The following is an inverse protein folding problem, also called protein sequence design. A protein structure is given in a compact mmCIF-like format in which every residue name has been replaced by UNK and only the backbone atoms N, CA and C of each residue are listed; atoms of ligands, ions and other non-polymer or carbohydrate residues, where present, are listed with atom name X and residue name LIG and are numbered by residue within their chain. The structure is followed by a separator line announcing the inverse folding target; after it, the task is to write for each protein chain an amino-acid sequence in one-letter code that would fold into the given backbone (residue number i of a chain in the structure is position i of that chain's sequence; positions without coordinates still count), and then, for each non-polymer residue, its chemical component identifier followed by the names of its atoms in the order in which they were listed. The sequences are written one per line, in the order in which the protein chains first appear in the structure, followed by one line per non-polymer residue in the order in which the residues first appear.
data_IF_672852259141
#
_entry.id   IF_672852259141
#
_cell.length_a   1.000
_cell.length_b   1.000
_cell.length_c   1.000
_cell.angle_alpha   90.00
_cell.angle_beta   90.00
_cell.angle_gamma   90.00
#
_symmetry.space_group_name_H-M   'P 1'
#
loop_
_entity.id
_entity.type
_entity.pdbx_description
1 polymer ?
#
# COMPACT_ATOMS: atom_id res chain seq x y z
N UNK A 1 -18.42 -28.57 -29.48
CA UNK A 1 -18.34 -26.99 -29.22
C UNK A 1 -16.75 -26.65 -28.09
N UNK A 2 -16.20 -26.34 -29.40
CA UNK A 2 -14.89 -26.26 -29.03
C UNK A 2 -15.00 -24.69 -28.28
N UNK A 3 -14.38 -24.71 -26.80
CA UNK A 3 -13.95 -23.86 -25.78
C UNK A 3 -12.37 -22.89 -26.24
N UNK A 4 -13.01 -21.74 -27.08
CA UNK A 4 -12.09 -20.72 -27.63
C UNK A 4 -11.54 -20.39 -26.39
N UNK A 5 -10.73 -20.90 -25.68
CA UNK A 5 -9.71 -20.05 -24.70
C UNK A 5 -8.63 -18.97 -25.47
N UNK A 6 -8.15 -17.66 -25.93
CA UNK A 6 -7.12 -17.36 -26.87
C UNK A 6 -6.05 -17.49 -25.89
N UNK A 7 -5.18 -17.67 -26.77
CA UNK A 7 -3.35 -18.23 -26.20
C UNK A 7 -3.25 -17.20 -24.76
N UNK A 8 -2.42 -17.37 -24.18
CA UNK A 8 -2.32 -16.83 -23.28
C UNK A 8 -1.18 -15.49 -23.82
N UNK A 9 -1.69 -14.25 -23.85
CA UNK A 9 -0.79 -12.72 -23.82
C UNK A 9 -0.24 -12.62 -22.73
N UNK A 10 1.46 -13.32 -22.59
CA UNK A 10 2.24 -13.10 -21.64
C UNK A 10 2.29 -11.36 -21.65
N UNK A 11 1.89 -10.88 -20.31
CA UNK A 11 2.25 -9.47 -19.71
C UNK A 11 3.20 -9.37 -19.90
N UNK A 12 3.61 -8.27 -20.79
CA UNK A 12 5.25 -8.21 -20.65
C UNK A 12 5.15 -6.93 -19.86
N UNK A 13 6.66 -6.50 -19.29
CA UNK A 13 7.28 -5.45 -18.25
C UNK A 13 6.57 -4.39 -19.15
N UNK A 14 6.51 -3.98 -20.41
CA UNK A 14 5.69 -3.07 -20.56
C UNK A 14 4.41 -3.02 -20.49
N UNK A 15 3.48 -3.87 -19.95
CA UNK A 15 2.50 -3.56 -19.80
C UNK A 15 2.09 -3.32 -18.49
N UNK A 16 3.17 -3.28 -17.59
CA UNK A 16 3.19 -3.41 -16.23
C UNK A 16 3.20 -1.49 -16.67
N UNK A 17 3.39 -0.93 -17.16
CA UNK A 17 4.02 0.34 -17.20
C UNK A 17 3.05 0.94 -17.84
N UNK A 18 2.32 0.75 -19.11
CA UNK A 18 1.21 1.46 -20.04
C UNK A 18 -0.33 1.20 -18.92
N UNK A 19 -0.47 0.46 -18.25
CA UNK A 19 -1.36 0.28 -17.33
C UNK A 19 -1.04 0.61 -16.25
N UNK A 20 -0.27 1.44 -15.43
CA UNK A 20 -0.19 1.57 -14.19
C UNK A 20 -1.14 1.68 -13.66
N UNK A 21 -2.11 2.70 -13.53
CA UNK A 21 -3.54 2.87 -12.76
C UNK A 21 -4.13 2.08 -13.20
N UNK A 22 -4.92 0.58 -14.14
CA UNK A 22 -5.04 0.24 -13.85
C UNK A 22 -4.65 -1.34 -13.36
N UNK A 23 -3.48 -1.50 -12.95
CA UNK A 23 -2.63 -2.70 -11.69
C UNK A 23 -3.16 -2.22 -10.43
N UNK A 24 -2.96 -0.71 -10.26
CA UNK A 24 -2.88 -0.08 -8.75
C UNK A 24 -4.55 -0.55 -8.41
N UNK A 25 -5.09 -0.29 -9.06
CA UNK A 25 -6.70 -0.18 -8.66
C UNK A 25 -6.70 -1.81 -8.62
N UNK A 26 -6.75 -2.70 -9.34
CA UNK A 26 -6.50 -4.06 -9.28
C UNK A 26 -6.02 -4.85 -8.19
N UNK A 27 -4.92 -4.16 -7.52
CA UNK A 27 -3.82 -4.78 -6.33
C UNK A 27 -4.77 -4.04 -4.97
N UNK A 28 -5.56 -3.20 -5.07
CA UNK A 28 -6.00 -2.63 -4.59
C UNK A 28 -7.40 -3.11 -3.91
N UNK A 29 -8.10 -3.68 -5.02
CA UNK A 29 -9.59 -4.36 -4.73
C UNK A 29 -9.31 -5.43 -4.38
N UNK A 30 -7.85 -6.40 -4.94
CA UNK A 30 -7.52 -7.85 -4.53
C UNK A 30 -7.41 -7.81 -3.30
N UNK A 31 -6.64 -7.05 -2.35
CA UNK A 31 -6.05 -6.76 -1.21
C UNK A 31 -6.97 -6.48 0.30
N UNK A 32 -8.09 -5.90 -0.37
CA UNK A 32 -9.18 -5.58 0.24
C UNK A 32 -10.48 -6.58 -0.02
N UNK A 33 -10.19 -7.68 -0.74
CA UNK A 33 -11.02 -8.70 -1.20
C UNK A 33 -10.37 -9.50 0.05
N UNK A 34 -8.86 -10.12 -0.18
CA UNK A 34 -8.36 -10.76 0.65
C UNK A 34 -8.02 -10.57 2.15
N UNK A 35 -8.21 -9.31 2.69
CA UNK A 35 -7.83 -8.88 4.07
C UNK A 35 -9.87 -9.27 4.49
N UNK A 36 -10.80 -8.97 3.68
CA UNK A 36 -12.19 -9.14 4.00
C UNK A 36 -12.20 -10.67 4.67
N UNK A 37 -12.11 -11.23 3.17
CA UNK A 37 -12.64 -13.05 3.20
C UNK A 37 -11.28 -13.67 4.27
N UNK A 38 -10.19 -12.95 4.74
CA UNK A 38 -9.56 -13.55 5.31
C UNK A 38 -10.15 -13.27 6.90
N UNK A 39 -10.59 -12.04 7.12
CA UNK A 39 -11.47 -11.57 8.61
C UNK A 39 -12.32 -12.33 8.84
N UNK A 40 -13.39 -12.75 7.97
CA UNK A 40 -14.63 -13.53 7.68
C UNK A 40 -14.26 -14.91 8.10
N UNK A 41 -13.16 -15.64 7.49
CA UNK A 41 -13.12 -16.81 8.21
C UNK A 41 -12.39 -17.07 9.25
N UNK A 42 -12.07 -15.98 10.12
CA UNK A 42 -12.05 -15.47 11.49
C UNK A 42 -13.21 -16.02 12.47
N UNK A 43 -14.04 -15.28 11.61
CA UNK A 43 -15.43 -14.69 12.34
C UNK A 43 -15.42 -13.47 12.91
N UNK A 44 -14.63 -12.52 12.26
CA UNK A 44 -14.35 -11.15 12.68
C UNK A 44 -15.24 -10.34 11.26
N UNK A 45 -16.20 -10.21 11.31
CA UNK A 45 -17.25 -8.87 10.73
C UNK A 45 -17.66 -7.66 11.10
N UNK A 46 -16.94 -6.79 12.08
CA UNK A 46 -17.49 -5.62 12.48
C UNK A 46 -15.91 -5.18 12.04
N UNK A 47 -15.98 -4.74 10.40
CA UNK A 47 -15.13 -4.66 9.84
C UNK A 47 -15.48 -3.39 8.46
N UNK A 48 -15.10 -1.86 8.39
CA UNK A 48 -15.41 -1.31 7.88
C UNK A 48 -14.48 -0.73 6.75
N UNK A 49 -14.73 -0.87 5.16
CA UNK A 49 -13.68 -0.11 4.43
C UNK A 49 -14.16 1.23 3.80
N UNK A 50 -13.55 2.34 3.78
CA UNK A 50 -13.72 3.39 3.07
C UNK A 50 -12.51 3.96 2.36
N UNK A 51 -13.20 4.70 1.32
CA UNK A 51 -12.15 5.47 0.40
C UNK A 51 -12.38 6.73 0.31
N UNK A 52 -11.23 7.66 0.28
CA UNK A 52 -11.37 9.02 -0.22
C UNK A 52 -12.03 9.03 -1.52
N UNK A 53 -12.72 10.51 -1.30
CA UNK A 53 -13.05 10.97 -2.85
C UNK A 53 -12.29 11.25 -3.50
N UNK A 54 -10.90 12.05 -3.21
CA UNK A 54 -9.63 12.02 -3.72
C UNK A 54 -8.44 12.05 -2.75
N UNK A 55 -7.53 12.31 -3.30
CA UNK A 55 -5.97 11.91 -2.85
C UNK A 55 -5.87 13.43 -2.04
N UNK A 56 -6.28 13.79 -1.43
CA UNK A 56 -5.92 14.61 -0.11
C UNK A 56 -4.85 14.92 0.61
N UNK A 57 -4.73 13.63 1.37
CA UNK A 57 -3.90 13.16 2.42
C UNK A 57 -2.88 12.07 2.29
N UNK A 58 -3.13 11.38 1.24
CA UNK A 58 -1.91 10.61 1.23
C UNK A 58 -2.40 9.16 1.91
N UNK A 59 -3.27 8.60 1.81
CA UNK A 59 -3.68 7.35 2.10
C UNK A 59 -5.16 6.92 1.09
N UNK A 60 -5.03 6.01 0.65
CA UNK A 60 -5.67 4.98 -0.63
C UNK A 60 -6.76 4.91 -0.06
N UNK A 61 -7.30 4.11 1.18
CA UNK A 61 -8.01 3.39 2.12
C UNK A 61 -8.29 3.62 3.30
N UNK A 62 -9.27 3.69 3.97
CA UNK A 62 -9.44 3.54 5.53
C UNK A 62 -9.77 2.10 5.78
N UNK A 63 -9.22 1.26 7.13
CA UNK A 63 -10.14 0.23 7.44
C UNK A 63 -10.29 0.83 8.91
N UNK A 64 -11.53 0.37 9.31
CA UNK A 64 -11.99 0.04 10.74
C UNK A 64 -11.98 -1.07 11.31
N UNK A 65 -11.91 -1.12 12.15
CA UNK A 65 -12.33 -2.87 13.22
C UNK A 65 -12.44 -2.46 14.81
N UNK A 66 -13.64 -2.02 15.00
CA UNK A 66 -14.28 -2.02 16.32
C UNK A 66 -13.43 -0.40 16.43
N UNK A 67 -13.06 -0.14 17.34
CA UNK A 67 -12.57 0.71 17.62
C UNK A 67 -10.90 1.77 16.98
N UNK A 68 -10.34 0.50 16.61
CA UNK A 68 -9.07 0.83 15.74
C UNK A 68 -9.82 1.32 14.27
N UNK A 69 -8.94 2.33 14.18
CA UNK A 69 -9.19 2.51 12.89
C UNK A 69 -7.84 2.78 11.90
N UNK A 70 -7.08 2.49 10.58
CA UNK A 70 -5.92 2.58 10.20
C UNK A 70 -6.19 3.51 8.60
N UNK A 71 -5.27 4.40 8.67
CA UNK A 71 -5.33 5.37 7.07
C UNK A 71 -3.94 4.81 6.70
N UNK A 72 -4.34 3.40 5.05
CA UNK A 72 -3.34 3.05 5.10
C UNK A 72 -3.21 3.87 3.40
N UNK A 73 -1.63 4.06 3.47
CA UNK A 73 -1.20 3.99 1.83
C UNK A 73 -0.71 2.90 1.06
N UNK A 74 -1.26 2.29 0.10
CA UNK A 74 -0.31 1.38 -0.40
C UNK A 74 0.21 1.80 -1.60
N UNK A 75 1.39 0.97 -1.69
CA UNK A 75 2.17 0.92 -2.82
C UNK A 75 2.74 -0.36 -3.33
N UNK A 76 3.10 -0.41 -4.16
CA UNK A 76 3.28 -2.10 -5.37
C UNK A 76 4.01 -1.59 -5.83
N UNK A 77 5.13 -2.94 -6.45
CA UNK A 77 6.31 -2.90 -6.92
C UNK A 77 6.23 -4.53 -7.43
N UNK A 78 7.29 -4.89 -8.35
CA UNK A 78 7.84 -6.09 -8.63
C UNK A 78 9.20 -6.19 -8.45
N UNK A 79 9.97 -5.40 -7.74
CA UNK A 79 10.98 -5.58 -7.10
C UNK A 79 10.61 -6.51 -5.70
N UNK A 80 11.45 -6.91 -5.28
CA UNK A 80 11.77 -8.11 -3.79
C UNK A 80 11.31 -7.48 -2.87
N UNK A 81 11.93 -6.38 -2.59
CA UNK A 81 12.08 -5.54 -1.55
C UNK A 81 11.41 -4.17 -2.28
N UNK A 82 11.20 -2.55 -1.55
CA UNK A 82 11.10 -1.53 -1.52
C UNK A 82 12.42 -0.93 -1.81
N UNK A 83 13.27 0.36 -2.12
CA UNK A 83 14.62 0.65 -2.14
C UNK A 83 14.05 1.95 -1.13
N UNK A 84 13.46 2.70 -1.64
CA UNK A 84 12.92 4.12 -1.38
C UNK A 84 11.80 4.89 -1.73
N UNK A 85 11.29 4.77 -0.40
CA UNK A 85 9.83 5.02 -0.47
C UNK A 85 9.23 6.51 -0.49
N UNK A 86 8.55 6.99 -1.62
CA UNK A 86 8.00 8.52 -0.79
C UNK A 86 6.69 7.89 -0.43
N UNK A 87 6.43 9.13 0.54
CA UNK A 87 5.49 9.11 2.18
C UNK A 87 5.30 10.64 1.98
N UNK A 88 4.07 10.48 2.10
CA UNK A 88 3.61 11.57 2.21
C UNK A 88 3.49 12.14 3.76
N UNK A 89 4.00 13.92 4.03
CA UNK A 89 3.69 13.99 5.38
C UNK A 89 2.27 14.61 6.07
N UNK A 90 1.38 14.56 5.58
CA UNK A 90 -0.09 14.50 5.20
C UNK A 90 -0.58 12.77 6.04
N UNK A 91 0.22 12.10 5.79
CA UNK A 91 -0.24 10.42 6.15
C UNK A 91 0.48 10.44 8.41
N UNK A 92 1.98 11.32 8.11
CA UNK A 92 1.97 11.17 9.43
C UNK A 92 1.33 12.07 10.35
N UNK A 93 0.50 12.72 9.78
CA UNK A 93 -0.44 13.78 10.65
C UNK A 93 -1.61 12.95 11.27
N UNK A 94 -2.05 11.79 10.18
CA UNK A 94 -2.94 11.24 10.57
C UNK A 94 -3.05 10.26 12.14
N UNK A 95 -3.95 10.06 12.85
CA UNK A 95 -3.67 9.40 14.12
C UNK A 95 -3.23 7.89 13.99
N UNK A 96 -3.50 7.72 12.98
CA UNK A 96 -3.15 6.03 12.67
C UNK A 96 -2.97 5.90 11.08
N UNK A 97 -2.08 6.92 10.87
CA UNK A 97 -1.31 6.30 9.44
C UNK A 97 -0.51 5.29 9.13
N UNK A 98 -0.42 4.74 8.27
CA UNK A 98 0.52 3.70 7.65
C UNK A 98 0.79 3.40 6.59
N UNK A 99 1.67 2.36 6.08
CA UNK A 99 2.29 2.29 4.64
C UNK A 99 2.44 0.85 4.79
N UNK A 100 1.87 0.67 3.33
CA UNK A 100 1.97 -1.15 3.12
C UNK A 100 2.62 -1.52 1.69
N UNK A 101 3.68 -1.68 1.50
CA UNK A 101 4.32 -2.08 0.17
C UNK A 101 4.27 -3.34 -0.25
N UNK A 102 3.45 -3.62 -1.28
CA UNK A 102 3.36 -4.86 -1.96
C UNK A 102 4.21 -5.21 -2.94
N UNK A 103 4.70 -6.37 -2.70
CA UNK A 103 5.36 -6.51 -4.04
C UNK A 103 4.22 -7.79 -5.04
N UNK A 104 4.16 -7.53 -6.00
CA UNK A 104 3.75 -7.71 -6.91
C UNK A 104 4.18 -9.02 -8.73
N UNK A 105 3.70 -10.27 -8.33
CA UNK A 105 4.09 -10.91 -9.50
C UNK A 105 3.66 -9.87 -11.03
N UNK A 106 4.05 -10.67 -12.56
CA UNK A 106 3.54 -10.07 -13.21
C UNK A 106 2.00 -10.29 -13.73
N UNK A 107 1.48 -11.63 -12.38
CA UNK A 107 0.07 -12.02 -13.07
C UNK A 107 -0.85 -11.04 -11.87
N UNK A 108 -0.46 -10.24 -10.99
CA UNK A 108 -0.35 -9.64 -10.15
C UNK A 108 -0.88 -9.97 -8.80
N UNK A 109 -0.13 -11.58 -8.32
CA UNK A 109 -0.15 -12.07 -7.00
C UNK A 109 0.70 -11.34 -6.25
N UNK A 110 0.16 -11.31 -5.00
CA UNK A 110 0.66 -10.22 -3.81
C UNK A 110 1.55 -11.16 -2.67
N UNK A 111 2.52 -10.07 -2.63
CA UNK A 111 3.87 -11.09 -1.36
C UNK A 111 4.45 -11.27 -1.63
N UNK A 112 5.73 -10.99 -0.83
CA UNK A 112 5.26 -10.81 1.03
C UNK A 112 5.28 -9.32 0.63
N UNK A 113 4.96 -8.85 1.95
CA UNK A 113 4.63 -7.61 2.00
C UNK A 113 5.48 -6.24 3.23
N UNK A 114 5.93 -5.50 2.89
CA UNK A 114 6.72 -4.46 3.72
C UNK A 114 5.86 -3.15 4.15
N UNK A 115 5.06 -3.20 6.04
CA UNK A 115 4.84 -2.60 6.64
C UNK A 115 5.74 -1.38 7.38
N UNK A 116 5.32 -0.13 7.13
CA UNK A 116 5.49 0.84 8.04
C UNK A 116 4.35 1.54 8.47
N UNK A 117 4.91 1.21 9.92
CA UNK A 117 3.86 1.86 11.11
C UNK A 117 3.66 2.05 12.39
N UNK A 118 3.31 2.10 13.13
CA UNK A 118 3.30 1.70 14.33
C UNK A 118 1.72 0.81 14.81
N UNK A 119 1.83 0.76 16.40
CA UNK A 119 0.90 -0.25 16.68
C UNK A 119 -0.53 0.16 16.54
N UNK A 120 -1.53 -0.81 16.50
CA UNK A 120 -2.90 -0.12 16.10
C UNK A 120 -3.46 1.07 17.02
N UNK A 121 -4.23 2.16 16.44
CA UNK A 121 -4.66 3.61 16.64
C UNK A 121 -3.20 4.67 17.15
N UNK A 122 -1.64 3.98 16.77
CA UNK A 122 -0.83 5.15 16.81
C UNK A 122 -1.07 6.15 15.59
N UNK A 123 -0.20 6.66 14.99
CA UNK A 123 0.55 7.37 14.22
C UNK A 123 1.74 6.87 13.67
N UNK A 124 2.05 7.36 12.53
CA UNK A 124 3.39 6.81 11.41
C UNK A 124 4.30 7.09 12.09
N UNK A 125 5.71 6.20 12.62
CA UNK A 125 6.80 6.71 13.06
C UNK A 125 7.18 8.14 12.66
N UNK A 126 7.99 9.04 13.56
CA UNK A 126 8.61 10.33 13.21
C UNK A 126 9.45 10.03 12.03
N UNK A 127 8.73 10.91 10.84
CA UNK A 127 9.40 10.68 9.32
C UNK A 127 10.01 11.87 8.86
N UNK A 128 10.83 12.85 9.56
CA UNK A 128 10.94 14.46 9.37
C UNK A 128 12.58 14.46 9.15
N UNK A 129 12.95 13.18 10.04
CA UNK A 129 14.46 13.17 9.41
C UNK A 129 14.86 12.21 8.41
N UNK A 130 13.95 12.14 7.74
CA UNK A 130 13.85 11.43 6.31
C UNK A 130 14.44 12.38 5.07
N UNK A 131 15.39 12.18 4.07
CA UNK A 131 15.42 12.82 2.98
C UNK A 131 14.33 13.31 2.34
N UNK A 132 14.36 14.14 1.83
CA UNK A 132 13.21 15.13 0.75
C UNK A 132 13.46 14.54 -0.62
N UNK A 133 12.19 13.59 -0.95
CA UNK A 133 12.54 13.47 -2.54
C UNK A 133 12.69 14.72 -3.75
N UNK A 134 12.91 14.53 -4.78
CA UNK A 134 13.06 15.55 -6.10
C UNK A 134 11.63 14.93 -6.75
N UNK A 135 11.15 15.97 -7.14
CA UNK A 135 9.72 15.46 -8.64
C UNK A 135 10.46 14.79 -9.68
N UNK A 136 10.19 13.75 -10.48
CA UNK A 136 10.62 12.99 -11.53
C UNK A 136 10.62 14.17 -12.54
N UNK A 137 9.62 15.16 -12.91
CA UNK A 137 9.52 16.05 -13.91
C UNK A 137 10.66 16.83 -14.00
N UNK A 138 11.24 17.77 -14.91
CA UNK A 138 12.00 18.93 -14.69
C UNK A 138 11.34 20.11 -14.69
N UNK A 139 11.72 20.94 -14.27
CA UNK A 139 11.49 22.60 -15.09
C UNK A 139 11.87 22.51 -15.98
N UNK A 140 11.54 24.15 -16.88
CA UNK A 140 12.01 24.58 -18.17
C UNK A 140 13.24 24.95 -18.38
N UNK A 141 13.75 25.15 -16.72
CA UNK A 141 15.42 25.73 -16.57
C UNK A 141 16.34 24.64 -15.97
N UNK A 142 15.29 22.98 -16.58
CA UNK A 142 16.25 21.21 -16.50
C UNK A 142 16.43 21.19 -15.17
N UNK A 143 15.50 22.26 -13.42
CA UNK A 143 15.65 21.55 -12.37
C UNK A 143 14.62 20.60 -12.04
N UNK A 144 14.92 19.59 -10.80
CA UNK A 144 13.79 19.18 -10.39
C UNK A 144 13.91 19.45 -8.85
N UNK A 145 12.52 19.54 -9.23
CA UNK A 145 11.91 20.61 -7.53
C UNK A 145 11.99 19.71 -6.42
N UNK A 146 11.79 19.85 -5.78
CA UNK A 146 12.65 19.00 -3.94
C UNK A 146 10.62 19.54 -4.05
N UNK A 147 10.21 18.06 -3.67
CA UNK A 147 8.75 17.57 -2.96
C UNK A 147 8.79 18.03 -1.17
N UNK A 148 8.66 18.89 -0.29
CA UNK A 148 8.69 19.12 0.80
C UNK A 148 8.00 18.31 1.56
N UNK A 149 6.77 18.14 1.32
CA UNK A 149 5.46 17.42 2.01
C UNK A 149 5.73 16.08 1.56
N UNK A 150 7.18 15.16 1.17
CA UNK A 150 7.35 13.60 1.47
C UNK A 150 8.52 13.46 1.60
N UNK A 151 8.46 12.36 2.50
CA UNK A 151 10.12 12.03 3.12
C UNK A 151 10.54 10.83 2.11
N UNK A 152 11.45 10.68 2.34
CA UNK A 152 11.78 8.84 1.30
C UNK A 152 12.23 8.27 2.40
N UNK A 153 11.57 7.02 2.91
CA UNK A 153 11.48 6.14 3.71
C UNK A 153 12.57 5.19 2.93
N UNK A 154 13.67 4.69 4.06
CA UNK A 154 14.25 3.53 3.14
C UNK A 154 14.10 2.14 3.49
N UNK A 155 14.11 1.09 2.66
CA UNK A 155 13.53 -0.25 2.98
C UNK A 155 13.72 -0.86 4.59
N UNK A 156 14.94 -0.27 4.77
CA UNK A 156 15.30 -1.00 6.44
C UNK A 156 14.48 -0.11 7.09
N UNK A 157 13.77 0.45 7.24
CA UNK A 157 12.48 0.90 7.71
C UNK A 157 11.13 0.05 8.07
N UNK A 158 11.56 -0.65 7.22
CA UNK A 158 9.93 -1.53 6.74
C UNK A 158 10.34 -3.07 7.16
N UNK A 159 9.01 -3.16 8.12
CA UNK A 159 9.05 -4.75 8.90
C UNK A 159 8.84 -5.56 7.59
N UNK A 160 9.09 -6.75 7.42
CA UNK A 160 8.79 -7.58 6.31
C UNK A 160 7.54 -8.31 6.83
N UNK A 161 6.79 -8.79 6.33
CA UNK A 161 5.42 -9.37 6.56
C UNK A 161 5.14 -10.99 5.52
N UNK A 162 4.79 -11.49 6.05
CA UNK A 162 5.13 -13.04 4.89
C UNK A 162 3.83 -13.22 4.08
N UNK A 163 2.50 -13.21 5.27
CA UNK A 163 1.30 -13.27 5.31
C UNK A 163 -0.27 -12.25 5.45
N UNK A 164 -1.11 -12.47 5.04
CA UNK A 164 -2.40 -11.58 4.70
C UNK A 164 -2.50 -11.59 6.69
N UNK A 165 -2.04 -12.76 7.51
CA UNK A 165 -2.12 -12.60 8.89
C UNK A 165 -1.36 -11.68 9.50
N UNK A 166 -0.42 -11.40 8.86
CA UNK A 166 0.80 -10.79 9.50
C UNK A 166 0.34 -9.53 9.28
N UNK A 167 -0.09 -8.98 8.14
CA UNK A 167 -0.53 -7.76 7.50
C UNK A 167 -2.34 -7.35 8.52
N UNK A 168 -3.07 -8.52 8.67
CA UNK A 168 -3.52 -8.08 9.92
C UNK A 168 -3.75 -7.81 11.25
N UNK A 169 -2.65 -8.39 11.63
CA UNK A 169 -1.83 -8.20 13.12
C UNK A 169 -1.38 -6.78 13.30
N UNK A 170 -0.55 -6.45 12.09
CA UNK A 170 -0.27 -4.99 11.60
C UNK A 170 -1.05 -4.14 11.89
N UNK A 171 -2.38 -4.57 11.48
CA UNK A 171 -3.71 -3.06 10.97
C UNK A 171 -3.96 -2.93 12.31
N UNK A 172 -4.53 -4.30 12.81
CA UNK A 172 -5.61 -4.62 13.99
C UNK A 172 -4.99 -4.80 15.29
N UNK A 173 -4.08 -5.34 15.24
CA UNK A 173 -3.53 -6.23 16.44
C UNK A 173 -3.84 -7.58 16.34
N UNK A 174 -4.25 -8.49 17.99
CA UNK A 174 -4.68 -9.67 18.10
C UNK A 174 -6.33 -9.89 17.38
N UNK A 175 -6.55 -11.01 16.77
CA UNK A 175 -6.97 -11.61 15.48
C UNK A 175 -7.93 -12.41 16.68
N UNK A 176 -8.55 -11.63 17.15
CA UNK A 176 -10.07 -12.59 18.03
C UNK A 176 -11.57 -12.19 17.33
N UNK A 177 -12.43 -13.14 17.09
CA UNK A 177 -13.60 -12.33 17.00
C UNK A 177 -14.05 -11.54 18.08
#
# INVERSE_FOLDING_TARGET
METWYPAHMTITNNSHFSHSTLRERIVEHTFVADTLRRLWQLGIVNVEVLRPEFDAHGFDLVMQRGPIVRHIQLKTGTQKKPRLVSVPRALAEKPSGCLLWIHITDELDMGPFFWFGDLPGKPLPLIDGYAIPRRATHTKAGIRPSRHNHRLIPHTAFKPLQTIDDVLQALFGELRP
#
